data_IF_735967349407
#
_entry.id   IF_735967349407
#
_cell.length_a   1.000
_cell.length_b   1.000
_cell.length_c   1.000
_cell.angle_alpha   90.00
_cell.angle_beta   90.00
_cell.angle_gamma   90.00
#
_symmetry.space_group_name_H-M   'P 1'
#
loop_
_entity.id
_entity.type
_entity.pdbx_description
1 polymer ?
#
# COMPACT_ATOMS: atom_id res chain seq x y z
N UNK A 1 -39.33 -14.57 1.46
CA UNK A 1 -38.11 -13.79 1.67
C UNK A 1 -37.48 -12.29 1.84
N UNK A 2 -38.19 -12.04 2.89
CA UNK A 2 -38.25 -10.32 3.44
C UNK A 2 -37.46 -10.19 5.50
N UNK A 3 -37.59 -11.41 5.88
CA UNK A 3 -37.14 -11.17 7.62
C UNK A 3 -35.25 -11.27 7.30
N UNK A 4 -34.69 -11.50 6.61
CA UNK A 4 -33.01 -12.06 6.58
C UNK A 4 -32.78 -9.90 6.69
N UNK A 5 -33.02 -9.28 5.84
CA UNK A 5 -32.84 -7.96 5.85
C UNK A 5 -32.91 -7.34 6.82
N UNK A 6 -34.06 -7.34 7.57
CA UNK A 6 -34.63 -6.78 8.75
C UNK A 6 -33.41 -7.06 9.96
N UNK A 7 -33.13 -8.19 10.17
CA UNK A 7 -32.40 -8.84 10.79
C UNK A 7 -31.02 -8.20 11.00
N UNK A 8 -30.33 -8.71 9.46
CA UNK A 8 -28.72 -7.60 9.60
C UNK A 8 -29.01 -6.14 9.98
N UNK A 9 -30.04 -5.55 9.38
CA UNK A 9 -30.28 -3.92 9.65
C UNK A 9 -30.52 -4.21 11.11
N UNK A 10 -30.86 -4.70 12.05
CA UNK A 10 -31.24 -4.73 13.55
C UNK A 10 -29.95 -4.72 14.02
N UNK A 11 -29.51 -5.74 13.69
CA UNK A 11 -27.60 -5.81 14.31
C UNK A 11 -26.88 -4.89 14.04
N UNK A 12 -26.86 -4.26 13.00
CA UNK A 12 -25.89 -2.44 12.92
C UNK A 12 -26.30 -1.84 13.76
N UNK A 13 -27.61 -1.80 14.26
CA UNK A 13 -28.15 -0.87 14.83
C UNK A 13 -28.36 -0.94 16.13
N UNK A 14 -28.35 -2.16 16.78
CA UNK A 14 -27.41 -2.37 18.14
C UNK A 14 -26.42 -2.39 18.19
N UNK A 15 -25.08 -2.67 17.31
CA UNK A 15 -24.02 -2.62 17.42
C UNK A 15 -23.40 -1.17 17.36
N UNK A 16 -24.18 -0.28 17.10
CA UNK A 16 -24.09 1.10 17.28
C UNK A 16 -24.74 1.96 18.58
N UNK A 17 -25.82 1.08 19.06
CA UNK A 17 -26.39 1.33 20.33
C UNK A 17 -25.67 1.02 21.15
N UNK A 18 -24.59 -0.27 21.46
CA UNK A 18 -23.86 -0.56 22.71
C UNK A 18 -22.56 0.32 22.66
N UNK A 19 -21.90 0.80 21.28
CA UNK A 19 -20.91 1.85 21.33
C UNK A 19 -21.86 3.22 21.66
N UNK A 20 -22.38 3.62 21.57
CA UNK A 20 -23.16 4.61 22.49
C UNK A 20 -23.53 4.44 23.84
N UNK A 21 -22.20 4.95 24.71
CA UNK A 21 -21.99 4.31 26.36
C UNK A 21 -23.37 4.87 26.88
N UNK A 22 -23.23 4.79 27.82
CA UNK A 22 -24.72 5.27 28.60
C UNK A 22 -24.76 6.82 28.94
N UNK A 23 -25.52 7.35 28.59
CA UNK A 23 -25.77 9.03 28.55
C UNK A 23 -24.31 9.83 29.53
N UNK A 24 -23.61 10.31 28.71
CA UNK A 24 -22.30 11.10 29.48
C UNK A 24 -22.70 11.58 30.89
N UNK A 25 -23.17 11.26 32.11
CA UNK A 25 -22.93 11.90 33.16
C UNK A 25 -21.98 13.27 33.09
N UNK A 26 -22.26 14.78 32.85
CA UNK A 26 -21.73 15.68 32.58
C UNK A 26 -19.58 15.38 32.91
N UNK A 27 -19.22 14.60 32.13
CA UNK A 27 -17.83 15.38 31.78
C UNK A 27 -17.66 16.23 31.69
N UNK A 28 -17.21 17.38 32.25
CA UNK A 28 -16.77 18.46 32.08
C UNK A 28 -16.32 19.13 30.94
N UNK A 29 -16.78 20.02 30.52
CA UNK A 29 -16.72 20.44 28.74
C UNK A 29 -14.99 20.24 28.57
N UNK A 30 -14.29 20.61 29.25
CA UNK A 30 -12.90 20.88 28.58
C UNK A 30 -12.61 18.95 28.69
N UNK A 31 -12.64 18.33 29.02
CA UNK A 31 -12.62 16.31 28.72
C UNK A 31 -13.23 16.68 27.13
N UNK A 32 -14.47 16.91 27.38
CA UNK A 32 -14.59 16.53 25.95
C UNK A 32 -14.25 17.48 24.71
N UNK A 33 -13.94 18.13 25.23
CA UNK A 33 -13.11 19.47 24.29
C UNK A 33 -11.27 18.76 23.81
N UNK A 34 -11.03 18.22 24.46
CA UNK A 34 -9.47 17.72 24.93
C UNK A 34 -9.87 16.42 23.80
N UNK A 35 -11.25 15.43 24.15
CA UNK A 35 -10.90 14.19 23.22
C UNK A 35 -11.63 14.57 21.28
N UNK A 36 -11.90 15.77 21.73
CA UNK A 36 -12.39 16.20 19.85
C UNK A 36 -11.38 16.42 19.47
N UNK A 37 -9.95 17.22 20.28
CA UNK A 37 -9.06 17.65 19.45
C UNK A 37 -8.35 16.76 19.44
N UNK A 38 -8.06 15.74 20.20
CA UNK A 38 -7.09 14.58 20.01
C UNK A 38 -7.56 13.94 18.66
N UNK A 39 -9.20 13.85 18.50
CA UNK A 39 -9.64 13.38 17.42
C UNK A 39 -8.93 14.26 16.12
N UNK A 40 -9.57 15.16 15.79
CA UNK A 40 -8.64 15.95 15.11
C UNK A 40 -7.43 16.13 14.88
N UNK A 41 -6.46 16.06 16.09
CA UNK A 41 -5.37 15.99 15.83
C UNK A 41 -4.48 14.24 15.41
N UNK A 42 -5.59 13.59 15.61
CA UNK A 42 -5.19 12.00 14.83
C UNK A 42 -5.36 12.30 13.36
N UNK A 43 -6.57 12.57 13.14
CA UNK A 43 -6.73 12.79 11.52
C UNK A 43 -5.79 13.65 10.93
N UNK A 44 -5.63 14.65 11.49
CA UNK A 44 -4.65 15.74 10.78
C UNK A 44 -2.79 14.95 10.66
N UNK A 45 -2.82 14.20 11.56
CA UNK A 45 -1.92 13.28 11.25
C UNK A 45 -1.89 11.97 10.39
N UNK A 46 -2.98 11.31 9.95
CA UNK A 46 -3.03 10.53 9.64
C UNK A 46 -3.21 11.14 7.66
N UNK A 47 -3.99 11.86 7.45
CA UNK A 47 -4.03 12.74 6.13
C UNK A 47 -2.75 13.39 5.69
N UNK A 48 -1.55 13.73 6.65
CA UNK A 48 -0.28 14.21 5.94
C UNK A 48 0.20 12.50 5.68
N UNK A 49 0.29 11.46 6.62
CA UNK A 49 0.60 10.17 6.19
C UNK A 49 0.35 9.65 4.95
N UNK A 50 -1.22 9.65 4.68
CA UNK A 50 -1.93 9.48 3.67
C UNK A 50 -1.54 10.15 2.19
N UNK A 51 -1.52 11.81 2.27
CA UNK A 51 -0.75 12.18 1.33
C UNK A 51 1.07 11.82 1.56
N UNK A 52 1.34 11.26 1.94
CA UNK A 52 3.10 11.39 1.95
C UNK A 52 2.85 9.55 1.04
N UNK A 53 1.96 9.18 1.51
CA UNK A 53 1.78 7.37 0.47
C UNK A 53 1.72 7.62 -0.65
N UNK A 54 0.77 8.65 -0.84
CA UNK A 54 0.53 8.95 -2.51
C UNK A 54 0.97 9.33 -3.18
N UNK A 55 1.92 10.74 -2.78
CA UNK A 55 3.41 11.16 -3.18
C UNK A 55 4.31 10.06 -3.27
N UNK A 56 4.06 9.48 -2.36
CA UNK A 56 5.75 8.30 -2.53
C UNK A 56 5.29 7.41 -3.63
N UNK A 57 4.14 7.38 -4.22
CA UNK A 57 3.59 6.19 -4.94
C UNK A 57 3.82 6.36 -6.19
N UNK A 58 3.23 7.95 -6.32
CA UNK A 58 3.12 8.52 -7.61
C UNK A 58 4.32 8.67 -7.88
N UNK A 59 5.29 9.34 -7.48
CA UNK A 59 6.81 9.07 -7.58
C UNK A 59 7.55 7.85 -7.75
N UNK A 60 7.42 7.13 -7.05
CA UNK A 60 7.86 5.20 -7.53
C UNK A 60 7.59 5.25 -9.03
N UNK A 61 6.25 5.31 -9.76
CA UNK A 61 5.39 4.82 -10.90
C UNK A 61 6.47 5.78 -11.97
N UNK A 62 6.60 7.00 -11.61
CA UNK A 62 7.36 7.72 -12.64
C UNK A 62 8.77 7.45 -12.76
N UNK A 63 9.31 6.81 -11.84
CA UNK A 63 10.85 6.21 -11.50
C UNK A 63 10.88 4.83 -12.37
N UNK A 64 9.62 4.25 -12.13
CA UNK A 64 9.35 2.76 -12.36
C UNK A 64 9.69 2.89 -14.18
N UNK A 65 8.70 3.55 -14.60
CA UNK A 65 8.41 3.92 -15.91
C UNK A 65 9.71 4.40 -16.71
N UNK A 66 10.29 5.24 -16.14
CA UNK A 66 11.41 5.88 -16.80
C UNK A 66 12.67 4.90 -16.36
N UNK A 67 12.88 4.10 -15.69
CA UNK A 67 13.60 2.82 -15.17
C UNK A 67 13.65 1.76 -16.96
N UNK A 68 12.41 1.46 -16.63
CA UNK A 68 11.64 0.72 -17.51
C UNK A 68 12.49 1.13 -19.56
N UNK A 69 12.24 2.10 -19.32
CA UNK A 69 12.24 2.69 -20.90
C UNK A 69 13.68 2.90 -20.80
N UNK A 70 15.18 3.20 -20.03
CA UNK A 70 16.22 3.34 -19.81
C UNK A 70 16.71 1.66 -20.16
N UNK A 71 15.76 0.52 -19.67
CA UNK A 71 16.33 -0.43 -20.13
C UNK A 71 16.24 -1.08 -21.52
N UNK A 72 14.42 -0.76 -21.93
CA UNK A 72 14.17 -1.45 -23.32
C UNK A 72 15.27 -0.11 -24.23
N UNK A 73 15.96 0.49 -23.66
CA UNK A 73 16.78 1.14 -25.11
C UNK A 73 17.58 0.70 -25.81
N UNK A 74 17.59 0.85 -27.27
CA UNK A 74 18.07 0.19 -28.00
C UNK A 74 19.41 -0.61 -27.90
N UNK A 75 20.40 0.50 -27.13
CA UNK A 75 21.77 0.81 -26.67
C UNK A 75 22.02 -0.78 -26.13
N UNK A 76 20.91 -1.31 -25.03
CA UNK A 76 20.73 -2.54 -24.67
C UNK A 76 20.72 -3.98 -24.81
N UNK A 77 19.86 -3.51 -26.23
CA UNK A 77 19.66 -4.77 -26.38
C UNK A 77 20.44 -6.03 -27.01
N UNK A 78 21.82 -5.86 -27.51
CA UNK A 78 22.59 -6.63 -27.79
C UNK A 78 22.90 -7.24 -26.24
N UNK A 79 23.32 -6.72 -25.11
CA UNK A 79 23.06 -7.11 -24.18
C UNK A 79 22.19 -8.29 -23.52
N UNK A 80 20.92 -7.76 -23.38
CA UNK A 80 19.93 -8.65 -23.42
C UNK A 80 19.71 -9.50 -24.35
N UNK A 81 19.98 -9.85 -25.39
CA UNK A 81 20.06 -11.03 -26.53
C UNK A 81 20.67 -11.77 -26.37
N UNK A 82 21.67 -11.51 -25.44
CA UNK A 82 22.24 -12.95 -24.94
C UNK A 82 22.32 -13.46 -23.53
N UNK A 83 21.65 -13.15 -23.04
CA UNK A 83 20.64 -13.87 -21.67
C UNK A 83 20.52 -15.54 -21.70
N UNK A 84 20.64 -16.01 -23.74
CA UNK A 84 20.29 -16.95 -23.62
C UNK A 84 21.27 -18.12 -24.68
N UNK A 85 22.46 -17.64 -24.92
CA UNK A 85 23.55 -17.85 -25.45
C UNK A 85 24.45 -18.90 -23.96
N UNK A 86 25.13 -19.99 -24.43
CA UNK A 86 25.59 -20.51 -23.23
C UNK A 86 26.67 -19.74 -23.12
N UNK A 87 27.26 -19.62 -22.18
CA UNK A 87 28.63 -18.53 -21.88
C UNK A 87 29.76 -19.31 -22.35
N UNK A 88 30.59 -18.98 -23.07
CA UNK A 88 31.55 -19.26 -23.48
C UNK A 88 32.18 -20.08 -22.62
N UNK A 89 31.95 -21.81 -22.87
CA UNK A 89 32.97 -22.56 -21.61
C UNK A 89 33.86 -22.51 -21.57
N UNK A 90 34.89 -21.39 -20.71
CA UNK A 90 36.00 -21.51 -20.92
C UNK A 90 36.99 -23.05 -20.24
N UNK A 91 36.47 -23.40 -19.91
CA UNK A 91 36.88 -24.67 -19.49
C UNK A 91 36.82 -26.23 -20.16
N UNK A 92 36.18 -25.82 -21.68
CA UNK A 92 36.61 -26.70 -23.02
C UNK A 92 38.29 -27.15 -22.96
N UNK A 93 39.01 -27.92 -22.80
CA UNK A 93 40.19 -28.26 -21.90
C UNK A 93 40.69 -29.14 -23.56
N UNK A 94 41.45 -28.68 -24.36
CA UNK A 94 42.00 -28.96 -25.98
C UNK A 94 41.79 -30.38 -25.67
N UNK A 95 41.41 -31.71 -26.12
CA UNK A 95 41.43 -32.98 -26.71
C UNK A 95 42.61 -33.21 -26.97
N UNK A 96 43.82 -33.18 -26.68
CA UNK A 96 45.55 -33.54 -27.51
C UNK A 96 45.08 -34.97 -27.48
N UNK A 97 44.50 -35.14 -29.72
CA UNK A 97 45.03 -36.18 -30.54
C UNK A 97 45.87 -37.07 -30.04
N UNK A 98 45.63 -37.99 -29.55
CA UNK A 98 46.77 -39.32 -30.10
C UNK A 98 46.14 -39.87 -31.02
#
# INVERSE_FOLDING_TARGET
>A
MTGFTFSVGLIFLLIGYTAAGPEPDLLPRAVRSSACQEHTSLHNRLDVVEKKVEDTVEKLEVELAALLEAIEAPKWSPLLDNTGKPAVDILEDPEWRS
#
